data_IF_716274265533
#
_entry.id   IF_716274265533
#
_cell.length_a   1.000
_cell.length_b   1.000
_cell.length_c   1.000
_cell.angle_alpha   90.00
_cell.angle_beta   90.00
_cell.angle_gamma   90.00
#
_symmetry.space_group_name_H-M   'P 1'
#
loop_
_entity.id
_entity.type
_entity.pdbx_description
1 polymer ?
#
# COMPACT_ATOMS: atom_id res chain seq x y z
N UNK A 1 -12.01 11.13 -6.12
CA UNK A 1 -12.04 11.05 -4.84
C UNK A 1 -12.75 10.01 -4.22
N UNK A 2 -14.10 10.30 -4.19
CA UNK A 2 -14.50 9.05 -4.25
C UNK A 2 -15.03 8.03 -3.58
N UNK A 3 -13.39 7.34 -4.82
CA UNK A 3 -12.88 6.20 -5.10
C UNK A 3 -11.70 6.06 -3.68
N UNK A 4 -10.76 7.12 -4.10
CA UNK A 4 -9.98 6.91 -2.78
C UNK A 4 -10.27 7.37 -1.63
N UNK A 5 -11.38 7.88 -1.44
CA UNK A 5 -12.12 7.68 0.19
C UNK A 5 -11.93 5.56 0.53
N UNK A 6 -13.01 5.29 -0.43
CA UNK A 6 -12.83 3.73 -0.75
C UNK A 6 -11.72 2.97 -0.02
N UNK A 7 -10.51 3.08 -0.63
CA UNK A 7 -9.17 2.41 -0.53
C UNK A 7 -9.22 2.82 1.33
N UNK A 8 -9.21 3.91 1.73
CA UNK A 8 -8.58 4.36 2.66
C UNK A 8 -9.76 3.87 4.01
N UNK A 9 -10.85 4.26 3.92
CA UNK A 9 -11.81 3.18 4.74
C UNK A 9 -11.77 1.63 4.55
N UNK A 10 -11.23 1.04 3.42
CA UNK A 10 -11.48 -0.26 3.25
C UNK A 10 -10.13 -0.70 4.05
N UNK A 11 -8.89 -0.25 4.02
CA UNK A 11 -8.12 -0.40 4.63
C UNK A 11 -8.25 -0.26 6.18
N UNK A 12 -9.05 0.30 6.84
CA UNK A 12 -9.23 1.07 8.36
C UNK A 12 -10.27 0.07 8.65
N UNK A 13 -11.48 -0.46 7.69
CA UNK A 13 -11.89 -1.90 8.06
C UNK A 13 -11.46 -3.21 8.25
N UNK A 14 -10.03 -3.28 8.00
CA UNK A 14 -9.25 -4.77 8.11
C UNK A 14 -9.24 -4.60 9.37
N UNK A 15 -8.65 -6.38 9.68
CA UNK A 15 -8.32 -6.21 11.17
C UNK A 15 -6.44 -6.46 10.99
N UNK A 16 -5.93 -6.41 11.89
CA UNK A 16 -4.22 -5.88 11.87
C UNK A 16 -4.14 -7.14 11.32
N UNK A 17 -4.20 -8.29 11.13
CA UNK A 17 -3.07 -9.83 10.80
C UNK A 17 -3.85 -9.26 9.38
N UNK A 18 -5.31 -9.26 8.75
CA UNK A 18 -5.37 -8.87 7.50
C UNK A 18 -4.67 -7.85 6.80
N UNK A 19 -4.42 -6.28 7.60
CA UNK A 19 -3.43 -5.40 6.91
C UNK A 19 -2.16 -5.54 6.68
N UNK A 20 -1.52 -6.42 7.32
CA UNK A 20 -0.29 -7.03 7.47
C UNK A 20 -0.46 -7.92 6.12
N UNK A 21 -1.14 -8.84 6.05
CA UNK A 21 -0.79 -9.84 5.06
C UNK A 21 -1.17 -8.84 3.35
N UNK A 22 -1.99 -8.00 3.36
CA UNK A 22 -2.71 -6.99 2.30
C UNK A 22 -0.90 -6.12 1.84
N UNK A 23 -0.27 -5.82 2.97
CA UNK A 23 0.45 -4.80 3.16
C UNK A 23 2.03 -5.69 2.37
N UNK A 24 2.07 -6.78 2.84
CA UNK A 24 2.85 -8.17 2.59
C UNK A 24 3.09 -8.77 0.63
N UNK A 25 1.86 -8.67 0.82
CA UNK A 25 1.30 -9.21 -0.58
C UNK A 25 1.30 -7.93 -1.73
N UNK A 26 1.26 -6.50 -1.15
CA UNK A 26 1.51 -5.71 -2.56
C UNK A 26 3.44 -5.37 -2.82
N UNK A 27 4.16 -5.53 -1.66
CA UNK A 27 5.15 -5.32 -1.47
C UNK A 27 5.68 -6.52 -2.17
N UNK A 28 5.63 -7.82 -2.18
CA UNK A 28 6.18 -8.82 -2.72
C UNK A 28 6.09 -8.92 -4.24
N UNK A 29 4.78 -8.08 -4.47
CA UNK A 29 4.73 -7.70 -6.03
C UNK A 29 5.30 -6.82 -6.27
N UNK A 30 5.95 -5.55 -6.28
CA UNK A 30 7.04 -4.94 -6.21
C UNK A 30 8.43 -4.88 -6.16
N UNK A 31 8.14 -5.98 -4.88
CA UNK A 31 9.72 -5.67 -4.93
C UNK A 31 10.40 -6.07 -5.73
N UNK A 32 9.92 -7.25 -7.07
CA UNK A 32 11.13 -7.26 -8.56
C UNK A 32 10.59 -6.38 -9.55
N UNK A 33 10.16 -4.93 -9.11
CA UNK A 33 9.52 -4.20 -10.19
C UNK A 33 10.83 -3.44 -10.27
N UNK A 34 11.58 -2.51 -11.52
CA UNK A 34 12.00 -1.24 -11.41
C UNK A 34 11.63 0.08 -10.18
N UNK A 35 12.56 -0.16 -9.71
CA UNK A 35 13.22 1.29 -8.46
C UNK A 35 11.76 2.57 -8.71
N UNK A 36 12.29 2.89 -10.03
CA UNK A 36 11.34 3.95 -10.69
C UNK A 36 9.55 3.58 -10.08
N UNK A 37 9.10 2.59 -10.59
CA UNK A 37 7.98 2.25 -10.47
C UNK A 37 7.56 1.82 -9.19
N UNK A 38 8.49 0.94 -8.54
CA UNK A 38 7.89 1.10 -6.69
C UNK A 38 7.67 1.76 -5.77
N UNK A 39 8.85 3.43 -6.37
CA UNK A 39 8.26 4.89 -6.25
C UNK A 39 6.89 5.49 -6.37
N UNK A 40 6.78 5.16 -7.99
CA UNK A 40 5.51 5.72 -8.39
C UNK A 40 4.31 5.12 -7.95
N UNK A 41 4.55 3.50 -8.04
CA UNK A 41 3.21 3.02 -6.59
C UNK A 41 2.85 3.43 -5.35
N UNK A 42 4.23 3.57 -4.75
CA UNK A 42 3.82 4.23 -3.45
C UNK A 42 3.56 5.34 -3.18
N UNK A 43 3.56 6.09 -4.49
CA UNK A 43 2.98 7.80 -4.51
C UNK A 43 2.45 7.49 -4.65
N UNK A 44 1.38 6.52 -5.36
CA UNK A 44 0.02 6.54 -5.51
C UNK A 44 -0.94 5.94 -4.44
N UNK A 45 -0.55 4.92 -3.98
CA UNK A 45 -1.45 4.44 -2.43
C UNK A 45 -1.29 5.56 -1.85
N UNK A 46 -0.16 6.48 -1.33
CA UNK A 46 0.00 7.57 -0.47
C UNK A 46 -1.09 9.02 -0.79
N UNK A 47 -1.95 8.65 -2.44
CA UNK A 47 -2.81 9.57 -2.48
C UNK A 47 -3.93 9.01 -2.07
N UNK A 48 -4.37 7.77 -1.82
CA UNK A 48 -5.31 6.61 -1.46
C UNK A 48 -5.09 6.58 0.02
N UNK A 49 -4.58 6.25 0.80
CA UNK A 49 -3.93 6.13 2.22
C UNK A 49 -2.80 6.02 2.48
N UNK A 50 -2.53 7.33 3.60
CA UNK A 50 -1.00 7.29 4.04
C UNK A 50 -0.36 6.47 5.17
N UNK A 51 -1.26 5.79 5.54
CA UNK A 51 -0.68 4.32 6.51
C UNK A 51 -0.38 3.42 5.75
N UNK A 52 -1.23 3.07 4.95
CA UNK A 52 -1.02 1.72 3.42
C UNK A 52 0.22 2.03 2.49
N UNK A 53 0.30 3.02 2.25
CA UNK A 53 1.61 3.28 1.81
C UNK A 53 3.49 3.52 2.67
N UNK A 54 3.04 3.83 4.06
CA UNK A 54 3.96 3.09 4.69
C UNK A 54 4.35 1.84 4.90
N UNK A 55 3.31 1.13 5.48
CA UNK A 55 3.42 0.05 5.22
C UNK A 55 4.01 -0.78 4.57
N UNK A 56 3.38 -0.52 2.84
CA UNK A 56 4.19 -1.44 1.95
C UNK A 56 5.78 -0.44 1.66
N UNK A 57 5.55 0.65 2.08
CA UNK A 57 7.64 0.95 1.72
C UNK A 57 8.35 0.59 2.82
N UNK A 58 8.22 0.39 3.92
CA UNK A 58 8.70 0.13 4.75
C UNK A 58 8.89 -1.85 4.46
N UNK A 59 8.42 -2.63 3.53
CA UNK A 59 8.90 -4.15 3.61
C UNK A 59 9.12 -4.04 2.35
N UNK A 60 9.72 -2.88 1.39
CA UNK A 60 10.15 -2.71 -0.12
C UNK A 60 12.06 -2.37 0.46
N UNK A 61 12.12 -2.04 1.69
CA UNK A 61 13.31 -2.01 2.18
C UNK A 61 13.94 -3.20 3.11
#
# INVERSE_FOLDING_TARGET
MKEMIQAGNFYDSLEEKDKKELTEAIAESLFFQEEALQKDVVTLLAKADLRLASEVEKRLL
#
